data_IF_843655656050
#
_entry.id   IF_843655656050
#
_cell.length_a   1.000
_cell.length_b   1.000
_cell.length_c   1.000
_cell.angle_alpha   90.00
_cell.angle_beta   90.00
_cell.angle_gamma   90.00
#
_symmetry.space_group_name_H-M   'P 1'
#
loop_
_entity.id
_entity.type
_entity.pdbx_description
1 polymer ?
#
# COMPACT_ATOMS: atom_id res chain seq x y z
N UNK A 1 2.14 -25.32 13.54
CA UNK A 1 2.74 -26.51 12.99
C UNK A 1 3.80 -26.06 12.50
N UNK A 2 4.99 -26.76 12.98
CA UNK A 2 6.73 -26.42 12.86
C UNK A 2 6.93 -27.61 11.69
N UNK A 3 8.15 -26.92 10.58
CA UNK A 3 8.45 -27.58 9.53
C UNK A 3 9.74 -27.21 9.85
N UNK A 4 10.53 -28.68 9.66
CA UNK A 4 12.26 -28.60 9.76
C UNK A 4 12.79 -27.69 8.83
N UNK A 5 13.50 -27.14 9.05
CA UNK A 5 14.86 -26.75 7.96
C UNK A 5 15.96 -27.34 8.46
N UNK A 6 16.52 -28.52 8.07
CA UNK A 6 17.52 -29.27 8.64
C UNK A 6 18.62 -28.57 7.01
N UNK A 7 19.66 -28.53 7.82
CA UNK A 7 21.04 -28.56 7.26
C UNK A 7 21.76 -29.67 6.70
N UNK A 8 22.03 -29.52 5.54
CA UNK A 8 22.39 -30.44 4.31
C UNK A 8 23.70 -30.06 3.76
N UNK A 9 24.56 -30.37 3.99
CA UNK A 9 26.04 -30.34 3.52
C UNK A 9 26.49 -30.59 2.46
N UNK A 10 26.75 -30.39 1.16
CA UNK A 10 27.56 -30.43 0.41
C UNK A 10 27.40 -32.06 -0.57
N UNK A 11 27.52 -31.55 -1.89
CA UNK A 11 27.99 -32.41 -3.42
C UNK A 11 27.34 -32.32 -4.31
N UNK A 12 26.52 -31.44 -5.06
CA UNK A 12 26.62 -31.20 -6.36
C UNK A 12 26.14 -29.76 -7.01
N UNK A 13 27.18 -29.51 -7.47
CA UNK A 13 27.79 -28.17 -7.72
C UNK A 13 27.36 -28.77 -9.49
N UNK A 14 26.91 -28.01 -10.70
CA UNK A 14 26.20 -26.55 -10.66
C UNK A 14 24.70 -27.34 -10.80
N UNK A 15 24.18 -28.26 -11.15
CA UNK A 15 23.05 -28.16 -11.91
C UNK A 15 21.71 -27.55 -11.22
N UNK A 16 21.85 -27.51 -9.80
CA UNK A 16 20.54 -27.76 -9.17
C UNK A 16 20.58 -25.73 -8.86
N UNK A 17 21.86 -25.28 -9.25
CA UNK A 17 21.72 -23.56 -8.94
C UNK A 17 21.22 -22.88 -9.79
N UNK A 18 19.92 -23.27 -11.16
CA UNK A 18 19.30 -22.67 -12.18
C UNK A 18 17.58 -22.93 -11.11
N UNK A 19 17.69 -24.11 -10.54
CA UNK A 19 16.05 -24.50 -9.97
C UNK A 19 15.64 -23.46 -9.13
N UNK A 20 16.91 -22.66 -7.79
CA UNK A 20 16.39 -22.21 -6.77
C UNK A 20 16.57 -20.22 -6.65
N UNK A 21 17.11 -20.29 -8.21
CA UNK A 21 16.50 -19.03 -8.58
C UNK A 21 15.21 -18.17 -8.79
N UNK A 22 14.01 -19.13 -8.55
CA UNK A 22 12.53 -19.34 -8.51
C UNK A 22 12.24 -19.51 -7.54
N UNK A 23 12.76 -20.14 -5.93
CA UNK A 23 12.43 -19.40 -4.93
C UNK A 23 12.34 -18.09 -5.09
N UNK A 24 11.19 -17.27 -5.03
CA UNK A 24 10.73 -15.99 -4.66
C UNK A 24 11.20 -15.88 -3.30
N UNK A 25 12.24 -14.39 -3.34
CA UNK A 25 12.68 -14.26 -1.65
C UNK A 25 11.50 -13.44 -1.63
N UNK A 26 10.78 -14.21 -0.60
CA UNK A 26 9.81 -13.61 0.64
C UNK A 26 10.14 -12.60 0.62
N UNK A 27 10.50 -11.19 0.25
CA UNK A 27 10.58 -9.87 0.58
C UNK A 27 9.64 -9.26 1.33
N UNK A 28 8.79 -10.16 2.32
CA UNK A 28 7.50 -9.25 3.11
C UNK A 28 7.88 -7.84 2.86
N UNK A 29 7.42 -7.06 1.84
CA UNK A 29 7.16 -5.61 1.80
C UNK A 29 6.40 -5.01 2.79
N UNK A 30 7.02 -4.16 3.64
CA UNK A 30 5.73 -3.90 4.58
C UNK A 30 5.26 -2.29 4.50
N UNK A 31 3.17 -2.89 4.65
CA UNK A 31 2.81 -2.04 3.67
C UNK A 31 2.78 -0.46 5.04
N UNK A 32 2.21 0.58 4.60
CA UNK A 32 1.87 1.55 5.34
C UNK A 32 0.81 2.12 5.27
N UNK A 33 -0.72 1.68 5.10
CA UNK A 33 -1.74 2.05 4.71
C UNK A 33 -2.40 3.56 5.14
N UNK A 34 -2.21 4.62 3.82
CA UNK A 34 -2.70 5.57 4.66
C UNK A 34 -4.21 6.41 3.95
N UNK A 35 -5.28 6.44 5.14
CA UNK A 35 -6.19 7.26 4.43
C UNK A 35 -6.64 8.56 3.87
N UNK A 36 -7.15 8.54 2.90
CA UNK A 36 -6.80 9.89 2.21
C UNK A 36 -8.72 10.14 1.71
N UNK A 37 -8.59 11.51 2.44
CA UNK A 37 -10.67 11.69 2.35
C UNK A 37 -10.71 13.06 1.48
N UNK A 38 -10.73 12.82 0.15
CA UNK A 38 -11.60 14.43 -0.79
C UNK A 38 -12.85 14.29 -0.82
N UNK A 39 -13.19 16.07 -1.67
CA UNK A 39 -14.49 16.13 -1.72
C UNK A 39 -14.45 15.53 -3.47
N UNK A 40 -15.70 15.14 -3.82
CA UNK A 40 -15.38 15.16 -4.96
C UNK A 40 -16.91 15.93 -4.91
N UNK A 41 -16.59 17.24 -5.61
CA UNK A 41 -17.98 18.35 -5.67
C UNK A 41 -17.42 19.54 -6.59
N UNK A 42 -18.27 19.16 -7.26
CA UNK A 42 -18.38 20.74 -8.57
C UNK A 42 -18.73 21.68 -7.49
N UNK A 43 -17.73 22.41 -7.25
CA UNK A 43 -17.57 24.00 -6.73
C UNK A 43 -16.38 23.92 -5.70
N UNK A 44 -15.56 23.03 -4.90
CA UNK A 44 -14.48 23.14 -4.59
C UNK A 44 -13.33 23.05 -5.09
N UNK A 45 -12.67 24.14 -4.50
CA UNK A 45 -11.43 24.47 -5.32
C UNK A 45 -10.11 23.58 -5.12
N UNK A 46 -10.66 22.25 -4.62
CA UNK A 46 -9.38 21.14 -3.61
C UNK A 46 -10.21 20.50 -4.41
N UNK A 47 -10.99 19.86 -5.28
CA UNK A 47 -11.89 18.35 -5.70
C UNK A 47 -11.18 17.83 -5.96
N UNK A 48 -11.08 16.37 -6.02
CA UNK A 48 -10.62 15.17 -6.30
C UNK A 48 -10.04 15.02 -8.01
N UNK A 49 -10.84 15.69 -8.26
CA UNK A 49 -10.32 15.76 -10.11
C UNK A 49 -9.39 16.65 -10.09
N UNK A 50 -8.85 17.39 -9.65
CA UNK A 50 -7.90 18.68 -9.75
C UNK A 50 -6.38 18.43 -8.91
N UNK A 51 -6.65 17.88 -7.61
CA UNK A 51 -5.36 17.21 -6.48
C UNK A 51 -5.15 15.63 -6.83
N UNK A 52 -6.18 14.91 -7.09
CA UNK A 52 -6.22 13.43 -7.05
C UNK A 52 -4.45 13.09 -7.92
N UNK A 53 -4.87 13.74 -9.09
CA UNK A 53 -3.23 13.30 -9.93
C UNK A 53 -2.06 13.76 -9.55
N UNK A 54 -2.23 14.98 -8.68
CA UNK A 54 -1.15 15.13 -7.65
C UNK A 54 -0.39 14.56 -6.48
N UNK A 55 -1.66 13.89 -5.72
CA UNK A 55 -1.36 12.79 -4.75
C UNK A 55 -1.23 11.54 -5.32
N UNK A 56 -1.77 11.02 -6.77
CA UNK A 56 -1.11 10.15 -7.15
C UNK A 56 0.26 10.09 -7.47
N UNK A 57 0.74 11.06 -8.01
CA UNK A 57 2.23 11.32 -8.23
C UNK A 57 3.03 11.50 -7.12
N UNK A 58 2.80 12.23 -6.34
CA UNK A 58 3.27 12.29 -4.82
C UNK A 58 3.68 10.69 -3.69
N UNK A 59 2.38 9.69 -4.25
CA UNK A 59 2.41 8.03 -3.99
C UNK A 59 3.58 7.42 -4.38
N UNK A 60 3.68 7.57 -5.99
CA UNK A 60 4.13 6.84 -6.74
C UNK A 60 5.91 7.55 -6.28
N UNK A 61 6.32 8.93 -6.16
CA UNK A 61 7.24 9.32 -5.99
C UNK A 61 8.34 9.08 -4.51
N UNK A 62 7.42 9.13 -3.72
CA UNK A 62 7.39 8.35 -2.47
C UNK A 62 7.68 6.52 -2.04
N UNK A 63 7.28 6.06 -3.29
CA UNK A 63 7.41 4.77 -3.14
C UNK A 63 8.60 4.32 -3.81
N UNK A 64 9.20 5.11 -5.12
CA UNK A 64 10.14 4.36 -5.91
C UNK A 64 11.46 5.19 -5.60
N UNK A 65 11.03 6.50 -4.75
CA UNK A 65 12.01 7.29 -4.84
C UNK A 65 12.79 7.66 -3.38
N UNK A 66 12.10 7.52 -2.33
CA UNK A 66 11.92 7.54 -0.65
C UNK A 66 12.24 6.36 -0.16
N UNK A 67 11.39 5.56 -0.38
CA UNK A 67 11.48 4.13 0.39
C UNK A 67 12.26 3.34 0.25
N UNK A 68 12.59 2.37 0.41
CA UNK A 68 13.45 0.60 0.12
C UNK A 68 12.25 0.22 -0.01
N UNK A 69 12.87 -0.45 -0.96
CA UNK A 69 11.96 -2.14 -1.42
C UNK A 69 11.25 -2.79 -0.64
N UNK A 70 11.47 -2.54 0.64
CA UNK A 70 11.20 -3.31 2.01
C UNK A 70 9.86 -2.81 2.64
N UNK A 71 9.84 -1.42 2.13
CA UNK A 71 8.38 -0.38 2.30
C UNK A 71 7.75 -0.01 1.27
N UNK A 72 6.00 -0.43 1.51
CA UNK A 72 5.47 -0.01 0.28
C UNK A 72 4.55 1.17 1.06
N UNK A 73 3.96 2.46 0.65
CA UNK A 73 2.72 3.42 1.29
C UNK A 73 1.88 3.18 0.19
N UNK A 74 0.73 2.81 0.56
CA UNK A 74 -0.51 1.96 0.38
C UNK A 74 -1.37 3.32 0.36
N UNK A 75 -2.55 4.06 -0.49
CA UNK A 75 -3.44 5.38 -0.09
C UNK A 75 -4.68 4.21 -0.27
N UNK A 76 -5.33 4.27 0.19
CA UNK A 76 -6.55 4.27 0.63
C UNK A 76 -7.65 5.22 0.46
N UNK A 77 -8.69 5.90 -0.62
CA UNK A 77 -8.88 6.91 -1.24
C UNK A 77 -10.41 6.46 -0.94
N UNK A 78 -10.79 7.98 -0.58
CA UNK A 78 -12.98 7.91 -0.24
C UNK A 78 -12.91 9.02 -0.82
N UNK A 79 -13.40 9.26 -1.93
CA UNK A 79 -14.17 10.47 -2.27
C UNK A 79 -15.79 11.14 -1.89
N UNK A 80 -16.06 11.89 -1.33
CA UNK A 80 -17.25 12.29 -0.75
C UNK A 80 -18.20 13.23 -1.36
N UNK A 81 -19.27 12.99 -2.06
CA UNK A 81 -20.08 13.90 -3.33
C UNK A 81 -20.64 15.37 -2.43
N UNK A 82 -20.23 15.59 -0.85
CA UNK A 82 -20.79 16.81 -0.49
C UNK A 82 -19.87 17.72 -0.26
N UNK A 83 -20.29 18.93 0.42
CA UNK A 83 -19.24 20.27 0.65
C UNK A 83 -19.00 20.31 2.29
N UNK A 84 -17.53 20.38 2.49
CA UNK A 84 -17.31 20.56 3.54
C UNK A 84 -17.73 20.50 4.69
N UNK A 85 -18.28 19.42 5.12
CA UNK A 85 -19.02 18.89 6.13
C UNK A 85 -18.81 18.13 7.63
N UNK A 86 -18.56 18.49 8.59
CA UNK A 86 -17.81 17.43 9.85
C UNK A 86 -18.66 16.17 9.55
N UNK A 87 -19.60 16.23 10.37
CA UNK A 87 -20.57 15.26 9.88
C UNK A 87 -20.21 14.16 8.50
N UNK A 88 -20.22 14.47 7.48
CA UNK A 88 -20.37 13.46 6.67
C UNK A 88 -18.51 13.88 6.63
N UNK A 89 -17.67 14.23 7.20
CA UNK A 89 -16.20 13.76 6.74
C UNK A 89 -16.16 13.11 8.14
N UNK A 90 -16.57 12.69 9.38
CA UNK A 90 -16.74 12.06 10.40
C UNK A 90 -16.77 10.75 9.85
N UNK A 91 -18.09 10.70 9.18
CA UNK A 91 -18.67 9.45 8.66
C UNK A 91 -17.78 8.09 7.91
N UNK A 92 -17.04 9.08 6.83
CA UNK A 92 -16.10 8.82 5.81
C UNK A 92 -14.82 8.02 6.65
N UNK A 93 -14.61 9.31 7.88
CA UNK A 93 -13.54 8.51 8.24
C UNK A 93 -13.52 7.14 9.69
N UNK A 94 -14.73 7.03 10.25
CA UNK A 94 -15.06 5.87 10.26
C UNK A 94 -14.88 4.61 9.78
N UNK A 95 -15.91 4.33 7.92
CA UNK A 95 -15.43 4.06 7.44
C UNK A 95 -14.12 3.60 6.63
N UNK A 96 -13.26 4.14 6.59
CA UNK A 96 -11.80 4.53 6.08
C UNK A 96 -10.82 3.28 7.47
N UNK A 97 -11.63 3.70 8.48
CA UNK A 97 -10.75 3.16 9.79
C UNK A 97 -10.82 1.52 9.94
N UNK A 98 -12.83 1.13 9.72
CA UNK A 98 -12.70 0.18 9.19
C UNK A 98 -11.94 -0.72 8.07
N UNK A 99 -11.59 0.24 6.68
CA UNK A 99 -11.03 -1.02 5.71
C UNK A 99 -9.40 -0.66 6.04
N UNK A 100 -8.83 0.22 6.85
CA UNK A 100 -7.40 -0.06 7.46
C UNK A 100 -7.55 -1.31 8.54
N UNK A 101 -8.27 -1.77 9.03
CA UNK A 101 -8.23 -2.73 10.55
C UNK A 101 -8.71 -4.32 9.99
N UNK A 102 -9.31 -4.26 8.28
CA UNK A 102 -9.72 -5.08 7.87
C UNK A 102 -8.45 -5.94 6.94
N UNK A 103 -7.40 -5.37 7.22
CA UNK A 103 -5.89 -6.07 6.28
C UNK A 103 -4.54 -5.91 7.72
N UNK A 104 -5.49 -6.16 8.86
CA UNK A 104 -4.26 -6.84 9.96
C UNK A 104 -4.77 -8.03 10.56
#
# INVERSE_FOLDING_TARGET
MPFFCQKVTLYYLPFVLTLVSNLGGCDSVVEFKVGVSIISGLGSPYDIERVGPAIELAFQKVNNEILNSSYALVKLERSYGKICSSTNASAEVYQQVEQLNDGV
#
